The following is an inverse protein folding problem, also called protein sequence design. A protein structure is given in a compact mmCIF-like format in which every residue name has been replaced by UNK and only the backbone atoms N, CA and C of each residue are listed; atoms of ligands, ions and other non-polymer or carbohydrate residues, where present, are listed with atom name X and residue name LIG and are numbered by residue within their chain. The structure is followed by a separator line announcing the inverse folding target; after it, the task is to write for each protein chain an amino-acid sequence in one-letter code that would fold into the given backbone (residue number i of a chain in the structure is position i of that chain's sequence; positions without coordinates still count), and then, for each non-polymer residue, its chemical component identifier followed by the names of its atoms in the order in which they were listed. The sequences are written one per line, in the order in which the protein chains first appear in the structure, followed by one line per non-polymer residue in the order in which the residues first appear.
data_IF_845219332443
#
_entry.id   IF_845219332443
#
_cell.length_a   1.000
_cell.length_b   1.000
_cell.length_c   1.000
_cell.angle_alpha   90.00
_cell.angle_beta   90.00
_cell.angle_gamma   90.00
#
_symmetry.space_group_name_H-M   'P 1'
#
loop_
_entity.id
_entity.type
_entity.pdbx_description
1 polymer ?
#
# COMPACT_ATOMS: atom_id res chain seq x y z
N UNK A 1 -12.24 -26.12 -3.06
CA UNK A 1 -11.57 -26.33 -4.26
C UNK A 1 -11.43 -27.56 -4.56
N UNK A 2 -11.53 -28.70 -5.40
CA UNK A 2 -11.24 -30.35 -5.54
C UNK A 2 -9.53 -29.91 -5.61
N UNK A 3 -8.44 -29.52 -4.57
CA UNK A 3 -6.98 -30.32 -4.94
C UNK A 3 -6.98 -31.78 -4.84
N UNK A 4 -6.02 -31.87 -5.54
CA UNK A 4 -5.45 -33.84 -5.47
C UNK A 4 -4.68 -34.27 -4.26
N UNK A 5 -5.32 -34.82 -3.70
CA UNK A 5 -4.61 -35.63 -2.32
C UNK A 5 -2.99 -35.33 -2.15
N UNK A 6 -2.50 -35.49 -3.41
CA UNK A 6 -1.18 -35.98 -3.63
C UNK A 6 -0.56 -34.63 -2.93
N UNK A 7 -0.97 -32.98 -3.49
CA UNK A 7 -0.82 -31.86 -3.12
C UNK A 7 -1.71 -31.39 -2.05
N UNK A 8 -2.50 -32.09 -1.25
CA UNK A 8 -2.41 -32.09 -0.16
C UNK A 8 -1.24 -32.33 0.82
N UNK A 9 -1.57 -33.66 0.63
CA UNK A 9 0.09 -34.22 1.75
C UNK A 9 1.17 -33.84 1.59
N UNK A 10 1.70 -33.14 -0.02
CA UNK A 10 2.52 -32.07 -0.27
C UNK A 10 2.66 -31.59 1.18
N UNK A 11 1.61 -30.69 1.07
CA UNK A 11 1.50 -29.21 1.53
C UNK A 11 1.22 -29.14 3.40
N UNK A 12 1.16 -30.49 3.98
CA UNK A 12 1.25 -31.31 5.28
C UNK A 12 2.51 -31.43 5.34
N UNK A 13 3.36 -31.89 4.46
CA UNK A 13 4.59 -32.38 4.60
C UNK A 13 5.26 -31.06 4.72
N UNK A 14 5.31 -30.00 3.69
CA UNK A 14 5.74 -28.80 3.95
C UNK A 14 5.75 -28.39 5.75
N UNK A 15 4.60 -27.92 6.12
CA UNK A 15 4.00 -27.10 7.19
C UNK A 15 4.16 -27.99 8.45
N UNK A 16 4.29 -29.29 8.52
CA UNK A 16 4.79 -30.46 9.88
C UNK A 16 6.18 -30.22 10.04
N UNK A 17 6.38 -30.87 11.18
CA UNK A 17 7.50 -31.87 11.85
C UNK A 17 8.52 -30.73 11.31
N UNK A 18 9.05 -29.27 11.35
CA UNK A 18 10.14 -28.77 10.82
C UNK A 18 10.89 -28.36 11.48
N UNK A 19 12.59 -28.97 11.90
CA UNK A 19 13.00 -29.42 12.29
C UNK A 19 14.32 -27.38 12.25
N UNK A 20 14.27 -26.63 13.01
CA UNK A 20 14.79 -26.04 12.88
C UNK A 20 15.82 -25.73 13.97
N UNK A 21 17.38 -24.77 13.46
CA UNK A 21 18.15 -24.82 14.34
C UNK A 21 18.90 -23.70 13.80
N UNK A 22 19.42 -22.83 14.91
CA UNK A 22 20.03 -21.46 14.57
C UNK A 22 21.40 -21.88 14.53
N UNK A 23 22.54 -21.15 13.53
CA UNK A 23 23.94 -21.61 12.83
C UNK A 23 24.52 -19.82 13.08
N UNK A 24 25.63 -19.45 13.86
CA UNK A 24 26.12 -18.74 14.16
C UNK A 24 27.71 -19.30 14.59
N UNK A 25 28.50 -18.18 13.28
CA UNK A 25 30.20 -18.32 13.82
C UNK A 25 30.89 -19.90 14.25
N UNK A 26 29.97 -20.91 13.14
CA UNK A 26 30.38 -22.40 12.93
C UNK A 26 30.00 -23.16 13.80
N UNK A 27 28.91 -22.38 15.07
CA UNK A 27 28.28 -23.36 16.80
C UNK A 27 27.13 -23.19 15.90
N UNK A 28 26.20 -24.23 16.01
CA UNK A 28 24.64 -24.68 15.83
C UNK A 28 24.07 -24.88 17.15
N UNK A 29 22.50 -24.40 17.42
CA UNK A 29 21.94 -24.48 18.67
C UNK A 29 21.44 -25.92 18.40
N UNK A 30 20.67 -26.19 19.58
CA UNK A 30 19.94 -27.86 19.76
C UNK A 30 18.62 -27.49 18.64
N UNK A 31 18.15 -28.90 17.97
CA UNK A 31 17.03 -28.48 16.78
C UNK A 31 15.62 -28.76 17.65
N UNK A 32 14.93 -27.53 17.23
CA UNK A 32 13.30 -27.38 17.55
C UNK A 32 12.28 -27.81 16.79
N UNK A 33 11.79 -28.74 16.91
CA UNK A 33 10.32 -29.03 15.64
C UNK A 33 9.46 -27.90 15.68
N UNK A 34 9.29 -27.48 14.75
CA UNK A 34 7.70 -26.67 14.79
C UNK A 34 6.94 -27.43 14.03
N UNK A 35 5.51 -27.26 14.29
CA UNK A 35 4.36 -27.46 13.64
C UNK A 35 3.32 -26.53 13.35
N UNK A 36 3.94 -25.28 14.16
CA UNK A 36 2.65 -24.42 14.14
C UNK A 36 3.31 -23.36 12.99
N UNK A 37 2.24 -22.16 12.08
CA UNK A 37 3.00 -21.28 11.06
C UNK A 37 3.42 -21.73 9.83
N UNK A 38 4.03 -21.22 9.15
CA UNK A 38 4.80 -21.39 7.49
C UNK A 38 5.78 -20.97 7.71
N UNK A 39 6.84 -21.25 6.96
CA UNK A 39 8.51 -21.03 6.55
C UNK A 39 8.94 -20.03 6.42
N UNK A 40 8.97 -19.27 7.47
CA UNK A 40 9.62 -17.51 6.27
C UNK A 40 10.57 -17.30 5.57
N UNK A 41 10.24 -16.27 4.23
CA UNK A 41 11.29 -16.20 3.09
C UNK A 41 11.50 -17.12 1.51
N UNK A 42 10.14 -17.90 2.17
CA UNK A 42 9.74 -18.82 0.63
C UNK A 42 8.63 -18.47 0.19
N UNK A 43 8.93 -18.80 -0.64
CA UNK A 43 7.26 -18.02 -1.86
C UNK A 43 6.34 -18.71 -1.86
N UNK A 44 6.22 -20.42 -1.04
CA UNK A 44 4.52 -21.08 -0.71
C UNK A 44 4.81 -20.39 0.53
N UNK A 45 4.73 -20.11 1.46
CA UNK A 45 3.91 -19.78 2.45
C UNK A 45 2.86 -18.45 2.42
N UNK A 46 3.29 -17.01 1.42
CA UNK A 46 2.47 -15.99 1.21
C UNK A 46 1.45 -16.67 0.93
N UNK A 47 1.47 -17.47 -0.43
CA UNK A 47 0.50 -17.96 -0.69
C UNK A 47 -0.96 -19.29 -0.70
N UNK A 48 0.27 -19.55 0.49
CA UNK A 48 -0.85 -20.81 1.14
C UNK A 48 -1.38 -19.59 1.90
N UNK A 49 -0.98 -18.55 2.64
CA UNK A 49 -1.76 -17.37 3.69
C UNK A 49 -2.84 -17.14 3.10
N UNK A 50 -2.64 -16.62 1.69
CA UNK A 50 -3.81 -15.94 0.80
C UNK A 50 -4.73 -16.84 0.47
N UNK A 51 -4.45 -18.37 0.53
CA UNK A 51 -5.42 -19.23 0.57
C UNK A 51 -6.19 -20.15 2.05
N UNK A 52 -5.38 -19.31 2.84
CA UNK A 52 -6.07 -19.90 4.01
C UNK A 52 -7.29 -18.47 4.56
N UNK A 53 -6.82 -17.38 4.66
CA UNK A 53 -7.55 -16.44 4.31
C UNK A 53 -8.01 -16.07 3.34
N UNK A 54 -8.75 -16.83 2.07
CA UNK A 54 -9.45 -16.26 1.25
C UNK A 54 -10.99 -16.31 1.66
N UNK A 55 -11.66 -16.76 2.17
CA UNK A 55 -12.80 -16.81 2.73
C UNK A 55 -13.44 -15.67 3.78
N UNK A 56 -11.95 -14.98 4.30
CA UNK A 56 -12.29 -13.90 5.29
C UNK A 56 -12.45 -12.45 4.22
N UNK A 57 -14.07 -12.87 3.98
CA UNK A 57 -14.63 -11.02 3.17
C UNK A 57 -15.33 -10.74 3.80
N UNK A 58 -15.60 -9.57 3.51
CA UNK A 58 -17.19 -8.66 3.52
C UNK A 58 -18.60 -8.92 3.47
N UNK A 59 -19.27 -8.84 4.23
CA UNK A 59 -20.29 -9.22 4.00
C UNK A 59 -21.68 -8.09 3.41
N UNK A 60 -20.91 -6.50 4.43
CA UNK A 60 -21.89 -5.63 3.74
C UNK A 60 -20.85 -4.95 2.81
N UNK A 61 -22.11 -4.42 1.62
CA UNK A 61 -21.26 -3.69 0.48
C UNK A 61 -21.17 -2.45 0.98
N UNK A 62 -21.77 -1.66 2.20
CA UNK A 62 -20.55 -0.45 2.57
C UNK A 62 -19.12 -0.67 2.93
N UNK A 63 -18.92 -1.86 3.43
CA UNK A 63 -17.39 -2.22 4.08
C UNK A 63 -16.99 -2.94 3.29
N UNK A 64 -15.75 -2.78 3.11
CA UNK A 64 -14.64 -2.88 2.49
C UNK A 64 -13.64 -4.06 3.47
N UNK A 65 -12.89 -5.26 2.89
CA UNK A 65 -12.23 -6.06 4.11
C UNK A 65 -10.90 -5.97 2.67
N UNK A 66 -9.78 -5.34 2.80
CA UNK A 66 -8.50 -5.19 1.94
C UNK A 66 -7.44 -5.98 2.86
N UNK A 67 -7.19 -6.81 2.40
CA UNK A 67 -5.56 -8.12 2.77
C UNK A 67 -4.71 -7.52 1.88
N UNK A 68 -3.64 -7.67 2.36
CA UNK A 68 -2.17 -7.57 1.86
C UNK A 68 -1.43 -8.31 2.72
N UNK A 69 -0.93 -9.84 2.40
CA UNK A 69 0.07 -10.70 3.69
C UNK A 69 -1.16 -10.70 4.51
N UNK A 70 -0.51 -10.74 5.51
CA UNK A 70 -0.90 -10.52 7.15
C UNK A 70 -1.77 -9.15 7.75
N UNK A 71 -1.64 -8.45 7.00
CA UNK A 71 -1.90 -6.60 7.14
C UNK A 71 -3.62 -6.57 6.87
N UNK A 72 -4.59 -6.47 7.54
CA UNK A 72 -5.84 -6.64 7.10
C UNK A 72 -6.27 -5.40 7.42
N UNK A 73 -7.14 -4.98 6.64
CA UNK A 73 -8.05 -3.22 6.80
C UNK A 73 -9.17 -3.57 6.81
N UNK A 74 -10.09 -2.87 7.53
CA UNK A 74 -11.30 -2.67 7.02
C UNK A 74 -11.62 -1.17 6.85
N UNK A 75 -12.58 -1.03 6.00
CA UNK A 75 -12.84 0.73 5.57
C UNK A 75 -14.16 0.87 5.28
N UNK A 76 -14.61 1.01 6.24
CA UNK A 76 -16.42 1.59 6.29
C UNK A 76 -16.86 2.88 6.24
N UNK A 77 -18.05 3.12 5.05
CA UNK A 77 -18.83 4.32 4.84
C UNK A 77 -19.49 4.46 5.45
N UNK A 78 -19.78 5.58 6.66
CA UNK A 78 -20.51 5.88 7.50
C UNK A 78 -21.09 6.85 6.73
N UNK A 79 -22.70 6.51 7.18
CA UNK A 79 -23.65 7.50 6.98
C UNK A 79 -24.58 7.83 7.96
N UNK A 80 -25.18 8.78 7.75
CA UNK A 80 -25.73 9.80 9.41
C UNK A 80 -25.41 9.54 10.52
N UNK A 81 -23.82 9.34 10.69
CA UNK A 81 -22.77 8.74 11.81
C UNK A 81 -23.55 7.25 12.17
N UNK A 82 -24.39 6.34 11.81
CA UNK A 82 -24.17 4.93 12.06
C UNK A 82 -23.02 4.16 11.99
N UNK A 83 -22.69 4.03 12.44
CA UNK A 83 -21.35 3.05 12.54
C UNK A 83 -21.48 1.42 12.67
N UNK A 84 -22.89 0.86 12.86
CA UNK A 84 -23.09 -0.18 13.18
C UNK A 84 -22.38 -1.27 12.24
N UNK A 85 -22.71 -0.75 11.03
CA UNK A 85 -22.31 -1.64 9.75
C UNK A 85 -20.26 -2.17 9.80
N UNK A 86 -20.38 -1.00 9.65
CA UNK A 86 -18.42 -1.08 10.41
C UNK A 86 -18.30 -1.62 11.42
N UNK A 87 -18.66 -1.47 12.80
CA UNK A 87 -18.42 -2.36 13.70
C UNK A 87 -18.93 -3.77 13.76
N UNK A 88 -19.96 -4.40 13.10
CA UNK A 88 -19.92 -5.59 13.06
C UNK A 88 -19.26 -6.20 12.53
N UNK A 89 -18.71 -5.24 11.01
CA UNK A 89 -17.77 -6.25 10.34
C UNK A 89 -16.67 -6.53 11.22
N UNK A 90 -16.29 -5.63 12.08
CA UNK A 90 -14.71 -5.76 13.09
C UNK A 90 -15.13 -7.30 14.00
N UNK A 91 -16.28 -7.16 14.49
CA UNK A 91 -16.70 -8.22 15.34
C UNK A 91 -16.63 -9.61 14.57
N UNK A 92 -16.94 -9.27 12.95
CA UNK A 92 -17.44 -10.73 12.06
C UNK A 92 -15.85 -10.98 12.16
N UNK A 93 -14.92 -9.93 11.87
CA UNK A 93 -13.36 -10.28 11.45
C UNK A 93 -12.62 -10.92 12.73
N UNK A 94 -13.06 -10.27 14.12
CA UNK A 94 -12.61 -11.10 15.24
C UNK A 94 -12.77 -11.97 15.50
N UNK A 95 -14.45 -13.03 15.15
CA UNK A 95 -14.91 -14.04 15.27
C UNK A 95 -14.42 -15.28 14.78
N UNK A 96 -14.29 -14.93 12.97
CA UNK A 96 -13.41 -15.37 11.60
C UNK A 96 -11.67 -15.63 12.51
N UNK A 97 -11.02 -14.85 12.90
CA UNK A 97 -9.90 -14.89 13.65
C UNK A 97 -9.77 -16.09 14.68
N UNK A 98 -10.61 -15.83 15.49
CA UNK A 98 -10.83 -16.58 16.51
C UNK A 98 -10.83 -17.97 16.29
N UNK A 99 -11.87 -18.06 15.02
CA UNK A 99 -12.66 -19.49 14.47
C UNK A 99 -11.27 -20.25 13.76
N UNK A 100 -10.11 -19.52 13.36
CA UNK A 100 -8.90 -19.80 12.35
C UNK A 100 -7.69 -19.82 13.11
N UNK A 101 -7.73 -19.73 14.71
CA UNK A 101 -6.76 -20.13 15.73
C UNK A 101 -5.72 -18.86 14.79
N UNK A 102 -6.14 -17.40 14.16
CA UNK A 102 -5.53 -16.70 14.36
C UNK A 102 -5.76 -15.24 15.35
N UNK A 103 -4.65 -14.78 16.32
CA UNK A 103 -4.70 -13.92 16.94
C UNK A 103 -4.21 -12.53 16.41
N UNK A 104 -5.60 -11.90 16.89
CA UNK A 104 -5.39 -10.24 16.22
C UNK A 104 -4.55 -9.27 17.63
N UNK A 105 -3.32 -8.80 16.46
CA UNK A 105 -2.66 -7.78 17.41
C UNK A 105 -3.09 -6.29 17.57
N UNK A 106 -4.01 -6.47 18.39
CA UNK A 106 -4.89 -5.00 19.12
C UNK A 106 -3.75 -3.90 19.15
N UNK A 107 -2.61 -4.03 19.77
CA UNK A 107 -1.56 -3.13 19.47
C UNK A 107 -1.01 -2.92 18.78
N UNK A 108 -0.79 -2.94 17.57
CA UNK A 108 -0.41 -2.66 16.22
C UNK A 108 -1.76 -2.56 15.58
N UNK A 109 -2.84 -2.49 15.67
CA UNK A 109 -4.23 -2.11 15.15
C UNK A 109 -4.29 -0.96 15.45
N UNK A 110 -4.86 0.26 14.87
CA UNK A 110 -4.94 1.58 14.75
C UNK A 110 -6.45 1.84 13.99
N UNK A 111 -7.00 3.04 14.27
CA UNK A 111 -8.31 3.29 13.62
C UNK A 111 -7.73 4.61 13.13
N UNK A 112 -8.84 4.78 12.15
CA UNK A 112 -8.26 6.28 11.48
C UNK A 112 -9.52 6.94 11.19
N UNK A 113 -10.42 8.09 11.78
CA UNK A 113 -11.68 8.84 11.18
C UNK A 113 -11.31 9.35 9.82
N UNK A 114 -11.62 9.52 9.03
CA UNK A 114 -11.60 10.55 7.88
C UNK A 114 -13.12 11.07 7.95
N UNK A 115 -13.43 12.16 8.56
CA UNK A 115 -14.70 13.20 8.77
C UNK A 115 -14.47 14.35 7.99
N UNK A 116 -14.56 15.11 6.76
CA UNK A 116 -14.89 16.38 6.24
C UNK A 116 -15.69 17.40 6.76
N UNK A 117 -16.74 17.08 7.70
CA UNK A 117 -18.22 17.63 7.60
C UNK A 117 -17.25 18.89 8.92
N UNK A 118 -17.97 20.23 9.03
CA UNK A 118 -17.73 21.18 9.75
C UNK A 118 -17.96 20.36 11.24
N UNK A 119 -18.82 20.32 11.33
CA UNK A 119 -19.38 19.82 12.69
C UNK A 119 -18.45 18.54 12.68
N UNK A 120 -17.89 17.74 13.55
CA UNK A 120 -17.87 16.49 13.69
C UNK A 120 -18.03 15.56 14.82
N UNK A 121 -18.78 14.78 14.86
CA UNK A 121 -19.45 13.99 15.87
C UNK A 121 -18.24 13.00 16.59
N UNK A 122 -18.21 12.45 17.60
CA UNK A 122 -17.27 11.98 18.39
C UNK A 122 -18.21 10.77 18.44
N UNK A 123 -16.85 9.92 17.70
CA UNK A 123 -17.18 8.40 17.70
C UNK A 123 -16.68 7.59 18.88
N UNK A 124 -17.58 6.28 19.53
CA UNK A 124 -17.09 5.54 20.51
C UNK A 124 -16.30 4.76 20.19
N UNK A 125 -15.27 4.69 21.27
CA UNK A 125 -13.81 4.03 20.96
C UNK A 125 -14.49 2.33 20.24
N UNK A 126 -13.18 2.18 19.86
CA UNK A 126 -13.50 0.82 18.93
C UNK A 126 -12.85 -0.10 20.21
N UNK A 127 -13.08 -1.41 20.32
CA UNK A 127 -12.49 -2.22 21.30
C UNK A 127 -12.93 -4.06 20.73
N UNK A 128 -11.27 -4.35 20.68
CA UNK A 128 -11.75 -5.57 20.30
C UNK A 128 -10.79 -6.88 21.15
N UNK A 129 -11.19 -7.29 21.68
CA UNK A 129 -11.14 -8.80 22.68
C UNK A 129 -10.81 -8.20 24.37
N UNK A 130 -11.28 -6.96 24.50
CA UNK A 130 -11.10 -6.32 25.51
C UNK A 130 -10.48 -4.61 25.53
N UNK A 131 -9.45 -4.87 24.86
CA UNK A 131 -8.65 -4.18 24.11
C UNK A 131 -9.03 -2.79 23.64
N UNK A 132 -8.55 -1.35 23.44
CA UNK A 132 -8.95 -0.25 23.02
C UNK A 132 -8.35 -0.46 21.81
N UNK A 133 -8.72 0.16 20.79
CA UNK A 133 -8.05 0.55 19.56
C UNK A 133 -7.50 1.70 19.46
N UNK A 134 -5.83 1.97 19.35
CA UNK A 134 -5.96 3.61 19.17
C UNK A 134 -5.88 4.46 17.82
N UNK A 135 -6.77 5.35 18.57
CA UNK A 135 -7.75 6.23 17.12
C UNK A 135 -6.40 7.11 16.69
N UNK A 136 -5.70 7.28 16.00
CA UNK A 136 -4.60 7.64 15.55
C UNK A 136 -4.95 8.90 14.00
N UNK A 137 -4.28 10.20 13.80
CA UNK A 137 -4.68 11.27 13.19
C UNK A 137 -4.01 11.00 11.88
N UNK A 138 -3.08 10.11 11.97
CA UNK A 138 -2.12 9.24 10.62
C UNK A 138 -1.53 8.19 10.64
N UNK A 139 -2.09 7.03 9.98
CA UNK A 139 -0.92 5.98 9.97
C UNK A 139 -0.16 5.57 8.43
N UNK A 140 0.60 5.06 8.73
CA UNK A 140 1.43 4.08 7.39
C UNK A 140 1.32 2.56 7.37
N UNK A 141 0.68 2.64 5.95
CA UNK A 141 -0.42 2.26 5.35
C UNK A 141 0.99 1.44 3.71
N UNK A 142 0.90 0.23 4.09
CA UNK A 142 1.99 -0.52 3.01
C UNK A 142 3.11 0.43 2.42
N UNK A 143 3.42 0.90 3.71
CA UNK A 143 4.79 2.29 3.29
C UNK A 143 4.64 3.69 2.88
N UNK A 144 3.26 3.78 2.79
CA UNK A 144 2.87 4.96 2.51
C UNK A 144 1.55 6.05 3.76
N UNK A 145 2.07 7.32 4.23
CA UNK A 145 1.20 7.77 5.27
C UNK A 145 -0.10 8.36 5.08
N UNK A 146 -0.69 7.69 5.41
CA UNK A 146 -2.26 8.47 5.15
C UNK A 146 -3.09 9.01 6.63
N UNK A 147 -3.35 10.20 6.35
CA UNK A 147 -3.44 11.50 7.27
C UNK A 147 -5.39 11.62 7.16
N UNK A 148 -6.05 11.66 8.20
CA UNK A 148 -7.38 12.04 8.77
C UNK A 148 -8.09 13.01 7.58
N UNK A 149 -7.36 13.88 7.38
CA UNK A 149 -7.56 14.82 6.37
C UNK A 149 -7.16 14.52 4.77
N UNK A 150 -6.55 12.99 4.67
CA UNK A 150 -6.31 13.18 3.15
C UNK A 150 -5.40 13.91 2.33
N UNK A 151 -4.95 14.54 3.07
CA UNK A 151 -3.66 15.46 2.93
C UNK A 151 -1.97 14.69 2.72
N UNK A 152 -1.59 14.97 1.70
CA UNK A 152 -0.16 14.03 1.40
C UNK A 152 0.86 14.91 2.11
N UNK A 153 0.83 16.31 3.02
CA UNK A 153 2.09 16.68 3.61
C UNK A 153 3.25 15.89 4.20
N UNK A 154 2.34 15.29 5.05
CA UNK A 154 3.17 13.86 6.74
C UNK A 154 3.74 13.04 5.46
N UNK A 155 3.23 12.27 4.40
CA UNK A 155 3.88 11.62 3.57
C UNK A 155 4.80 11.86 2.75
N UNK A 156 4.94 13.36 2.24
CA UNK A 156 5.83 14.23 1.34
C UNK A 156 7.07 14.71 2.45
N UNK A 157 6.78 14.86 3.63
CA UNK A 157 7.86 15.44 4.51
C UNK A 157 8.86 14.34 5.31
N UNK A 158 8.54 12.73 5.48
CA UNK A 158 8.64 11.34 5.39
C UNK A 158 9.67 11.32 4.35
N UNK A 159 8.58 11.11 3.03
CA UNK A 159 9.93 11.07 1.82
C UNK A 159 10.99 12.07 1.43
N UNK A 160 11.08 13.56 1.62
CA UNK A 160 11.89 14.22 1.70
C UNK A 160 13.13 14.18 2.72
N UNK A 161 12.57 13.89 3.63
CA UNK A 161 13.28 12.86 4.65
C UNK A 161 14.36 12.33 4.37
N UNK A 162 13.57 11.11 3.87
CA UNK A 162 14.65 10.08 3.36
C UNK A 162 15.43 10.00 2.18
N UNK A 163 14.86 10.92 1.05
CA UNK A 163 15.43 11.40 0.02
C UNK A 163 17.20 12.36 0.73
N UNK A 164 16.76 13.30 1.60
CA UNK A 164 17.77 13.63 2.03
C UNK A 164 19.01 13.13 2.56
N UNK A 165 18.81 12.14 3.58
CA UNK A 165 19.77 11.36 4.11
C UNK A 165 20.30 10.66 3.03
N UNK A 166 19.48 9.79 2.10
CA UNK A 166 20.03 9.13 0.46
C UNK A 166 20.88 9.82 -0.25
N UNK A 167 20.66 11.46 -0.50
CA UNK A 167 21.46 12.46 -1.07
C UNK A 167 22.43 12.37 -0.15
N UNK A 168 23.10 12.17 0.98
CA UNK A 168 24.09 12.51 1.27
C UNK A 168 25.24 10.94 0.96
N UNK A 169 24.55 10.12 0.54
CA UNK A 169 25.56 8.75 0.28
C UNK A 169 25.56 9.49 -1.24
N UNK A 170 25.06 9.78 -2.09
CA UNK A 170 24.77 9.91 -3.24
C UNK A 170 26.56 11.06 -3.93
N UNK A 171 26.46 12.03 -2.64
CA UNK A 171 27.41 13.11 -2.61
C UNK A 171 28.64 12.42 -2.18
N UNK A 172 28.57 11.32 -1.49
CA UNK A 172 30.28 10.23 -0.68
C UNK A 172 30.36 9.93 -2.44
N UNK A 173 29.73 8.99 -2.75
CA UNK A 173 29.76 8.49 -4.22
C UNK A 173 30.64 9.48 -5.06
N UNK A 174 30.04 10.92 -5.48
CA UNK A 174 30.61 11.48 -5.89
C UNK A 174 32.30 12.09 -6.25
N UNK A 175 31.95 12.53 -4.51
CA UNK A 175 33.81 12.41 -3.65
C UNK A 175 34.28 11.32 -4.34
N UNK A 176 34.15 10.15 -4.20
CA UNK A 176 34.90 8.97 -4.89
C UNK A 176 35.45 8.85 -6.44
N UNK A 177 34.56 9.87 -7.05
CA UNK A 177 34.74 9.91 -8.27
C UNK A 177 34.30 8.75 -9.24
N UNK A 178 33.24 8.65 -8.82
CA UNK A 178 32.03 7.85 -9.33
C UNK A 178 31.87 8.58 -10.83
N UNK A 179 31.51 7.34 -12.27
CA UNK A 179 31.50 7.85 -13.00
C UNK A 179 30.03 8.51 -13.05
N UNK A 180 29.42 9.10 -14.02
CA UNK A 180 28.05 10.26 -13.77
C UNK A 180 26.82 8.57 -14.20
N UNK A 181 27.01 7.31 -15.13
CA UNK A 181 26.72 6.41 -15.51
C UNK A 181 25.90 5.31 -13.74
N UNK A 182 26.88 5.61 -13.37
CA UNK A 182 27.07 4.64 -12.03
C UNK A 182 26.17 5.59 -10.70
N UNK A 183 26.49 6.79 -10.99
CA UNK A 183 26.12 7.91 -9.60
C UNK A 183 24.40 7.73 -10.35
N UNK A 184 23.94 7.89 -11.81
CA UNK A 184 22.51 7.98 -12.32
C UNK A 184 22.01 6.62 -11.74
N UNK A 185 22.42 5.58 -11.59
CA UNK A 185 22.04 3.78 -11.30
C UNK A 185 21.30 4.15 -9.91
N UNK A 186 22.57 4.55 -9.31
CA UNK A 186 22.41 4.79 -7.40
C UNK A 186 20.95 5.99 -7.59
N UNK A 187 21.11 7.00 -8.07
CA UNK A 187 19.99 7.40 -7.87
C UNK A 187 18.53 6.76 -8.00
N UNK A 188 18.43 6.26 -9.07
CA UNK A 188 17.22 5.39 -9.61
C UNK A 188 16.85 4.70 -8.82
N UNK A 189 17.81 3.68 -8.19
CA UNK A 189 17.78 2.50 -7.37
C UNK A 189 17.28 2.87 -5.99
N UNK A 190 17.69 4.33 -5.28
CA UNK A 190 17.84 4.26 -4.12
C UNK A 190 16.82 5.81 -3.94
N UNK A 191 16.80 6.48 -4.92
CA UNK A 191 16.62 8.05 -4.26
C UNK A 191 14.93 8.20 -4.89
N UNK A 192 15.05 8.06 -6.31
CA UNK A 192 14.15 8.03 -7.25
C UNK A 192 12.76 7.11 -6.77
N UNK A 193 13.39 5.89 -6.47
CA UNK A 193 12.49 4.51 -6.19
C UNK A 193 11.64 5.00 -4.41
N UNK A 194 12.42 6.02 -3.62
CA UNK A 194 11.55 6.36 -3.01
C UNK A 194 10.73 7.40 -3.15
N UNK A 195 11.14 8.63 -4.26
CA UNK A 195 10.17 9.61 -4.74
C UNK A 195 9.46 9.04 -5.48
N UNK A 196 9.15 8.07 -6.07
CA UNK A 196 7.96 7.54 -7.05
C UNK A 196 7.49 6.21 -6.18
N UNK A 197 8.11 6.20 -5.17
CA UNK A 197 6.53 5.01 -4.31
C UNK A 197 5.08 5.30 -3.98
N UNK A 198 4.86 4.28 -4.83
CA UNK A 198 2.85 4.83 -4.74
C UNK A 198 2.74 5.69 -5.35
N UNK A 199 3.29 6.71 -6.00
CA UNK A 199 3.27 8.32 -6.98
C UNK A 199 1.49 8.26 -7.16
N UNK A 200 0.98 7.42 -7.81
CA UNK A 200 -0.09 7.58 -8.57
C UNK A 200 -1.08 7.35 -7.48
N UNK A 201 -1.00 7.62 -5.94
CA UNK A 201 -2.04 7.82 -4.75
C UNK A 201 -1.91 8.79 -4.63
N UNK A 202 -0.70 9.55 -4.29
CA UNK A 202 -0.43 10.90 -3.41
C UNK A 202 -0.26 12.10 -4.40
N UNK A 203 0.24 11.71 -5.54
CA UNK A 203 1.05 12.57 -6.37
C UNK A 203 -0.35 13.82 -7.29
N UNK A 204 -1.20 13.64 -7.69
CA UNK A 204 -2.30 14.12 -8.09
C UNK A 204 -3.17 15.17 -7.28
N UNK A 205 -2.55 14.79 -5.87
CA UNK A 205 -3.67 15.45 -4.86
C UNK A 205 -2.93 16.38 -4.20
N UNK A 206 -1.09 16.01 -4.48
CA UNK A 206 -0.27 17.23 -3.70
C UNK A 206 -0.27 18.54 -3.88
N UNK A 207 -0.35 19.16 -2.91
CA UNK A 207 -0.21 20.92 -3.08
C UNK A 207 1.19 21.39 -3.58
N UNK A 208 1.04 22.38 -4.37
CA UNK A 208 2.29 22.97 -5.17
C UNK A 208 3.03 23.35 -4.06
N UNK A 209 3.44 24.00 -3.06
CA UNK A 209 4.81 23.78 -2.33
C UNK A 209 5.39 22.46 -1.97
N UNK A 210 4.41 21.39 -1.45
CA UNK A 210 4.60 19.70 -1.71
C UNK A 210 5.32 19.42 -2.97
N UNK A 211 4.78 20.09 -4.21
CA UNK A 211 5.81 19.32 -5.59
C UNK A 211 7.19 20.24 -5.45
N UNK A 212 7.33 21.30 -5.38
CA UNK A 212 8.83 22.12 -5.00
C UNK A 212 9.44 21.31 -4.66
N UNK A 213 8.84 21.03 -2.95
CA UNK A 213 9.96 20.33 -2.08
C UNK A 213 10.51 19.08 -2.81
N UNK A 214 9.90 18.26 -3.53
CA UNK A 214 10.33 16.76 -4.21
C UNK A 214 10.96 17.56 -5.54
N UNK A 215 10.50 18.45 -6.22
CA UNK A 215 11.67 18.93 -6.74
C UNK A 215 13.13 19.38 -6.50
N UNK A 216 12.58 19.88 -5.63
CA UNK A 216 14.44 20.45 -5.20
C UNK A 216 15.34 19.14 -4.74
N UNK A 217 14.50 18.41 -4.14
CA UNK A 217 15.58 16.71 -4.08
C UNK A 217 16.06 16.41 -5.56
N UNK A 218 15.31 16.90 -6.66
CA UNK A 218 15.53 15.81 -8.20
C UNK A 218 16.17 17.05 -8.41
N UNK A 219 16.18 18.58 -8.58
CA UNK A 219 17.42 19.19 -9.00
C UNK A 219 18.65 18.94 -8.22
N UNK A 220 18.58 18.75 -6.80
CA UNK A 220 19.87 18.63 -5.93
C UNK A 220 20.90 17.30 -6.51
N UNK A 221 20.26 16.59 -7.23
CA UNK A 221 20.49 15.21 -7.37
C UNK A 221 20.85 15.63 -8.97
N UNK A 222 20.65 15.79 -10.07
CA UNK A 222 20.97 16.49 -11.52
C UNK A 222 22.55 17.02 -10.64
N UNK A 223 22.65 17.95 -10.39
CA UNK A 223 24.18 18.73 -9.89
C UNK A 223 24.71 17.66 -9.23
N UNK A 224 24.64 16.61 -8.54
CA UNK A 224 25.56 15.64 -8.39
C UNK A 224 25.63 14.49 -9.29
N UNK A 225 24.84 14.19 -9.92
CA UNK A 225 24.74 13.38 -10.96
C UNK A 225 25.79 13.80 -11.89
N UNK A 226 25.64 15.14 -12.50
CA UNK A 226 25.67 16.04 -13.84
C UNK A 226 25.24 15.71 -14.88
N UNK A 227 23.72 15.16 -14.73
CA UNK A 227 22.82 14.94 -16.00
C UNK A 227 21.47 15.25 -15.70
N UNK A 228 20.67 15.63 -16.67
CA UNK A 228 19.06 15.49 -16.93
C UNK A 228 18.73 15.11 -15.94
N UNK A 229 17.63 14.59 -14.69
CA UNK A 229 16.96 13.46 -15.03
C UNK A 229 15.56 13.69 -14.55
N UNK A 230 14.15 12.33 -15.00
CA UNK A 230 13.28 12.70 -15.32
C UNK A 230 12.60 13.16 -14.17
N UNK A 231 11.52 14.12 -14.47
CA UNK A 231 10.89 15.03 -13.47
C UNK A 231 9.60 14.41 -13.30
N UNK A 232 9.10 14.11 -12.03
CA UNK A 232 8.48 13.29 -10.87
C UNK A 232 7.46 13.66 -11.94
N UNK A 233 6.55 14.14 -12.48
CA UNK A 233 5.44 14.67 -13.21
C UNK A 233 5.42 13.81 -14.19
N UNK A 234 6.66 13.32 -15.36
CA UNK A 234 6.45 12.77 -16.39
C UNK A 234 6.39 10.80 -15.73
N UNK A 235 7.13 11.14 -14.69
CA UNK A 235 7.26 9.50 -13.98
C UNK A 235 5.83 9.28 -13.37
N UNK A 236 4.96 9.90 -12.74
CA UNK A 236 3.29 10.15 -12.38
C UNK A 236 2.63 9.77 -13.99
N UNK A 237 2.87 10.41 -14.71
CA UNK A 237 1.59 10.04 -15.84
C UNK A 237 2.04 9.13 -17.01
N UNK A 238 3.62 8.38 -17.10
CA UNK A 238 4.08 7.13 -17.26
C UNK A 238 3.00 6.23 -16.45
N UNK A 239 3.66 6.39 -15.12
CA UNK A 239 2.91 5.41 -14.03
C UNK A 239 1.44 4.72 -14.46
N UNK A 240 0.80 6.08 -14.44
CA UNK A 240 -0.33 6.46 -14.05
C UNK A 240 -1.26 6.05 -15.52
N UNK A 241 -0.61 5.92 -16.67
CA UNK A 241 -1.41 5.71 -18.19
C UNK A 241 -0.84 3.86 -18.25
N UNK A 242 0.11 3.25 -17.29
CA UNK A 242 0.29 1.91 -17.88
C UNK A 242 -0.12 1.23 -16.72
N UNK A 243 -0.38 1.62 -15.26
CA UNK A 243 -1.45 1.08 -14.45
C UNK A 243 -3.12 1.24 -15.11
N UNK A 244 -3.56 1.83 -15.60
CA UNK A 244 -4.85 1.84 -16.47
C UNK A 244 -4.50 0.95 -17.44
N UNK A 245 -3.79 1.14 -18.65
CA UNK A 245 -3.28 -0.13 -19.09
C UNK A 245 -3.66 -1.75 -18.89
N UNK A 246 -3.18 -1.94 -17.87
CA UNK A 246 -3.11 -3.05 -16.83
C UNK A 246 -4.67 -3.62 -16.67
N UNK A 247 -5.52 -1.89 -15.86
CA UNK A 247 -6.37 -2.71 -15.43
C UNK A 247 -7.79 -2.79 -16.44
N UNK A 248 -7.38 -2.25 -17.65
CA UNK A 248 -8.52 -2.15 -19.20
C UNK A 248 -8.39 -3.65 -19.40
N UNK A 249 -7.12 -4.24 -19.42
CA UNK A 249 -6.46 -5.58 -19.58
C UNK A 249 -7.22 -6.62 -19.21
N UNK A 250 -7.66 -6.54 -17.69
CA UNK A 250 -7.92 -7.64 -16.99
C UNK A 250 -9.90 -7.01 -16.79
N UNK A 251 -10.48 -8.03 -17.55
CA UNK A 251 -12.32 -7.42 -17.28
C UNK A 251 -12.40 -8.23 -15.54
N UNK A 252 -11.72 -8.99 -15.30
CA UNK A 252 -12.05 -9.17 -13.66
C UNK A 252 -11.74 -8.03 -12.93
N UNK A 253 -10.80 -7.06 -13.34
CA UNK A 253 -10.56 -5.70 -12.04
C UNK A 253 -11.63 -5.14 -11.81
N UNK A 254 -11.92 -4.90 -10.52
CA UNK A 254 -13.52 -4.28 -10.09
C UNK A 254 -13.76 -2.53 -10.79
N UNK A 255 -12.21 -1.88 -11.16
CA UNK A 255 -12.36 -1.11 -11.71
C UNK A 255 -12.43 -0.92 -13.33
N UNK A 256 -12.70 -1.86 -13.87
CA UNK A 256 -12.43 -1.97 -15.50
C UNK A 256 -13.57 -1.66 -16.34
N UNK A 257 -14.52 -1.32 -15.83
CA UNK A 257 -15.86 -0.71 -15.96
C UNK A 257 -15.88 1.00 -16.18
N UNK A 258 -14.95 1.32 -15.42
CA UNK A 258 -14.60 2.85 -15.16
C UNK A 258 -13.96 3.55 -16.64
N UNK A 259 -13.10 2.64 -17.51
CA UNK A 259 -12.44 2.81 -18.85
C UNK A 259 -13.37 2.93 -19.47
N UNK A 260 -14.28 3.08 -20.17
CA UNK A 260 -15.13 3.06 -21.07
C UNK A 260 -15.08 4.21 -22.26
N UNK A 261 -15.16 3.60 -23.82
CA UNK A 261 -14.41 4.73 -24.81
C UNK A 261 -16.27 5.10 -24.49
N UNK A 262 -16.06 6.61 -25.48
CA UNK A 262 -17.31 7.04 -26.01
C UNK A 262 -17.83 6.68 -27.83
N UNK A 263 -18.88 6.90 -27.69
CA UNK A 263 -19.39 6.03 -29.17
C UNK A 263 -18.31 6.14 -30.52
N UNK A 264 -17.49 7.43 -30.48
CA UNK A 264 -16.87 7.69 -31.39
C UNK A 264 -15.62 7.03 -31.17
N UNK A 265 -15.45 6.20 -30.41
CA UNK A 265 -13.95 4.89 -29.91
C UNK A 265 -12.55 5.69 -30.06
N UNK A 266 -12.96 6.90 -29.72
CA UNK A 266 -11.57 7.87 -29.53
C UNK A 266 -11.20 8.24 -28.52
N UNK A 267 -12.11 8.24 -27.60
CA UNK A 267 -12.10 8.74 -26.13
C UNK A 267 -12.55 8.45 -25.00
N UNK A 268 -12.08 8.16 -23.82
CA UNK A 268 -12.69 7.21 -22.94
C UNK A 268 -13.37 8.51 -22.33
N UNK A 269 -15.10 7.69 -21.55
CA UNK A 269 -16.17 8.97 -20.98
C UNK A 269 -15.12 9.13 -19.43
N UNK A 270 -15.25 11.03 -19.30
CA UNK A 270 -14.37 11.25 -17.97
C UNK A 270 -15.61 10.94 -17.08
N UNK A 271 -15.08 11.01 -15.92
CA UNK A 271 -15.99 10.45 -14.81
C UNK A 271 -16.34 11.76 -13.86
N UNK A 272 -17.49 12.03 -13.70
CA UNK A 272 -18.24 13.01 -13.05
C UNK A 272 -17.66 13.73 -11.74
N UNK A 273 -17.12 14.58 -11.45
CA UNK A 273 -16.53 14.38 -9.94
C UNK A 273 -17.18 16.36 -9.60
N UNK A 274 -17.60 15.79 -8.58
CA UNK A 274 -18.32 16.96 -7.60
C UNK A 274 -16.99 17.63 -7.03
N UNK A 275 -15.89 16.97 -6.78
CA UNK A 275 -15.10 17.67 -5.68
C UNK A 275 -13.50 17.46 -6.18
N UNK A 276 -12.99 19.08 -5.99
CA UNK A 276 -11.14 18.84 -6.47
C UNK A 276 -10.39 17.50 -6.19
N UNK A 277 -10.57 17.22 -5.15
CA UNK A 277 -9.98 15.76 -4.28
C UNK A 277 -10.26 14.92 -5.06
N UNK A 278 -11.45 14.48 -5.62
CA UNK A 278 -11.81 13.40 -6.69
C UNK A 278 -11.43 13.81 -7.68
N UNK A 279 -11.64 14.87 -8.85
CA UNK A 279 -10.74 14.86 -9.28
C UNK A 279 -9.29 15.02 -9.67
N UNK A 280 -8.40 15.48 -8.81
CA UNK A 280 -7.49 14.92 -8.63
C UNK A 280 -6.70 13.76 -8.54
N UNK A 281 -7.80 12.46 -7.86
CA UNK A 281 -7.62 11.25 -7.56
C UNK A 281 -7.35 10.25 -8.92
N UNK A 282 -6.98 9.33 -8.90
CA UNK A 282 -6.29 8.46 -9.51
C UNK A 282 -7.12 8.28 -10.75
N UNK A 283 -8.12 7.87 -10.86
CA UNK A 283 -8.93 7.19 -12.28
C UNK A 283 -9.30 8.59 -13.19
N UNK A 284 -10.14 9.78 -12.69
CA UNK A 284 -10.52 10.76 -13.43
C UNK A 284 -9.45 11.13 -13.58
N UNK A 285 -8.31 11.75 -13.36
CA UNK A 285 -6.72 11.94 -13.58
C UNK A 285 -5.78 11.08 -14.75
N UNK A 286 -5.91 9.82 -14.73
CA UNK A 286 -5.55 8.62 -15.64
C UNK A 286 -6.77 9.01 -17.10
N UNK A 287 -7.92 9.06 -16.60
CA UNK A 287 -8.20 8.65 -17.77
C UNK A 287 -8.36 10.30 -18.74
N UNK A 288 -8.13 11.53 -18.14
CA UNK A 288 -8.04 12.73 -18.61
C UNK A 288 -6.10 12.33 -19.31
N UNK A 289 -5.35 12.32 -18.57
CA UNK A 289 -4.30 11.32 -19.79
C UNK A 289 -4.37 10.35 -20.77
N UNK A 290 -4.53 9.70 -21.03
CA UNK A 290 -5.21 8.54 -21.85
C UNK A 290 -6.49 9.74 -23.34
N UNK A 291 -6.96 10.19 -22.49
CA UNK A 291 -7.76 11.46 -23.63
C UNK A 291 -6.58 12.39 -24.04
N UNK A 292 -5.32 12.67 -23.77
CA UNK A 292 -4.42 13.84 -24.15
C UNK A 292 -4.18 13.33 -25.67
#
# INVERSE_FOLDING_TARGET
MNVHPSICHWVLDFLLDRPQVVKFQGFVSGSVTLNTGAPQGCVLSPFLFVLFTNDCVSHDPSVNVIKFSDDTTIEGLIQDDNEEKYRDEVRRLVGWCDSNDLELNVSKTKEVIIDFRKSRTLHDPLIINGQLVEQVSSFKFLGTVISEDLKWATNINAIVKKCHQRLHFLRQLKKFRLNSALLHRFYSAVIESVLSFSITVWYGNTSQEDREKLDRIVKKAEKIVGCSLTPLETIYESRAIGRCKKIMKDPSHPANHLFELLPSGRRFRSISCKTDRFKKSFYPTAIRFLNR
#
